data_IF_924870500572
#
_entry.id   IF_924870500572
#
_cell.length_a   1.000
_cell.length_b   1.000
_cell.length_c   1.000
_cell.angle_alpha   90.00
_cell.angle_beta   90.00
_cell.angle_gamma   90.00
#
_symmetry.space_group_name_H-M   'P 1'
#
loop_
_entity.id
_entity.type
_entity.pdbx_description
1 polymer ?
#
# COMPACT_ATOMS: atom_id res chain seq x y z
N UNK A 1 13.72 37.52 -31.85
CA UNK A 1 14.09 35.91 -31.56
C UNK A 1 14.67 35.45 -30.17
N UNK A 2 15.17 36.41 -29.28
CA UNK A 2 15.30 36.17 -28.04
C UNK A 2 14.08 35.84 -27.34
N UNK A 3 12.89 36.57 -27.59
CA UNK A 3 12.30 37.23 -26.70
C UNK A 3 11.40 35.60 -26.93
N UNK A 4 11.32 35.04 -28.60
CA UNK A 4 10.24 34.08 -28.53
C UNK A 4 11.01 32.78 -27.90
N UNK A 5 12.46 32.87 -27.68
CA UNK A 5 12.78 31.84 -27.34
C UNK A 5 12.46 31.44 -25.38
N UNK A 6 12.23 32.62 -25.11
CA UNK A 6 12.34 33.26 -23.64
C UNK A 6 10.14 32.18 -23.26
N UNK A 7 9.38 32.86 -24.32
CA UNK A 7 8.58 32.39 -24.19
C UNK A 7 8.69 30.90 -24.26
N UNK A 8 8.95 30.45 -25.18
CA UNK A 8 9.04 28.73 -25.17
C UNK A 8 9.54 28.11 -24.20
N UNK A 9 10.64 28.48 -23.38
CA UNK A 9 11.11 28.12 -22.68
C UNK A 9 10.21 27.94 -20.77
N UNK A 10 9.29 29.47 -21.23
CA UNK A 10 8.26 29.54 -20.01
C UNK A 10 7.65 28.64 -20.03
N UNK A 11 6.93 28.38 -21.56
CA UNK A 11 5.92 27.42 -21.39
C UNK A 11 6.35 25.77 -21.39
N UNK A 12 7.56 25.25 -21.65
CA UNK A 12 8.09 24.11 -21.03
C UNK A 12 7.91 23.84 -19.73
N UNK A 13 8.64 24.97 -18.96
CA UNK A 13 8.74 25.34 -17.38
C UNK A 13 7.43 24.79 -16.81
N UNK A 14 6.39 25.78 -17.18
CA UNK A 14 4.86 25.73 -17.23
C UNK A 14 4.63 24.11 -17.26
N UNK A 15 4.58 23.65 -18.16
CA UNK A 15 3.83 22.46 -18.48
C UNK A 15 4.88 21.25 -17.47
N UNK A 16 5.92 21.52 -16.86
CA UNK A 16 6.17 20.16 -15.73
C UNK A 16 5.22 19.60 -14.68
N UNK A 17 3.65 19.97 -14.69
CA UNK A 17 3.02 19.56 -13.64
C UNK A 17 2.47 17.83 -13.85
N UNK A 18 3.13 17.33 -12.57
CA UNK A 18 2.59 15.85 -12.70
C UNK A 18 3.17 15.15 -11.94
N UNK A 19 4.22 15.35 -11.17
CA UNK A 19 5.02 14.94 -9.69
C UNK A 19 4.27 14.23 -8.72
N UNK A 20 3.87 13.38 -8.67
CA UNK A 20 2.93 13.13 -7.63
C UNK A 20 3.82 12.24 -6.70
N UNK A 21 4.22 12.47 -4.80
CA UNK A 21 5.43 12.12 -3.92
C UNK A 21 3.90 11.29 -2.88
N UNK A 22 4.43 10.22 -2.83
CA UNK A 22 3.58 9.69 -1.46
C UNK A 22 4.55 9.42 -0.30
N UNK A 23 4.54 9.70 0.89
CA UNK A 23 5.12 9.05 1.83
C UNK A 23 4.84 7.73 2.10
N UNK A 24 5.98 7.02 2.02
CA UNK A 24 6.37 5.90 2.78
C UNK A 24 6.25 5.68 4.48
N UNK A 25 5.84 5.09 5.41
CA UNK A 25 6.02 4.77 6.70
C UNK A 25 6.23 3.62 6.64
N UNK A 26 7.63 3.43 7.14
CA UNK A 26 7.86 2.01 7.55
C UNK A 26 7.75 1.10 9.11
N UNK A 27 6.74 0.18 8.57
CA UNK A 27 5.95 -0.89 9.62
C UNK A 27 7.11 -1.79 10.04
N UNK A 28 7.21 -2.64 11.50
CA UNK A 28 7.39 -3.58 11.42
C UNK A 28 7.03 -4.48 10.96
N UNK A 29 7.75 -5.42 10.43
CA UNK A 29 7.07 -6.92 9.75
C UNK A 29 6.34 -7.92 10.24
N UNK A 30 5.09 -8.22 10.53
CA UNK A 30 4.62 -8.80 11.18
C UNK A 30 5.75 -10.50 11.70
N UNK A 31 6.42 -10.61 10.76
CA UNK A 31 7.43 -11.62 10.94
C UNK A 31 8.60 -10.95 12.12
N UNK A 32 8.81 -9.58 12.13
CA UNK A 32 9.83 -8.87 13.27
C UNK A 32 8.89 -9.20 14.31
N UNK A 33 7.83 -8.34 14.39
CA UNK A 33 7.10 -8.79 16.05
C UNK A 33 7.11 -10.12 15.96
N UNK A 34 6.67 -10.90 15.38
CA UNK A 34 6.65 -12.41 15.83
C UNK A 34 7.61 -12.67 16.27
N UNK A 35 8.92 -12.64 15.86
CA UNK A 35 10.38 -12.70 16.29
C UNK A 35 10.87 -12.18 17.86
N UNK A 36 10.52 -10.88 17.80
CA UNK A 36 10.62 -9.90 18.66
C UNK A 36 9.55 -10.75 19.99
N UNK A 37 8.43 -11.06 20.11
CA UNK A 37 7.52 -11.76 20.82
C UNK A 37 7.98 -13.09 21.48
N UNK A 38 9.17 -13.88 20.75
CA UNK A 38 9.08 -15.08 21.40
C UNK A 38 7.91 -16.10 21.14
N UNK A 39 6.41 -15.54 21.25
CA UNK A 39 5.71 -16.85 20.34
C UNK A 39 6.00 -17.28 19.27
N UNK A 40 4.84 -18.57 19.44
CA UNK A 40 5.20 -19.90 18.27
C UNK A 40 3.97 -18.74 17.06
N UNK A 41 4.44 -19.58 16.11
CA UNK A 41 3.83 -18.83 14.81
C UNK A 41 2.13 -19.85 15.18
N UNK A 42 1.92 -20.82 15.72
CA UNK A 42 0.92 -21.92 15.71
C UNK A 42 0.06 -21.35 16.69
N UNK A 43 0.43 -20.88 18.15
CA UNK A 43 0.02 -20.14 18.87
C UNK A 43 -0.93 -18.45 18.25
N UNK A 44 -0.10 -17.98 17.36
CA UNK A 44 -1.01 -16.56 17.13
C UNK A 44 -1.57 -17.06 15.63
N UNK A 45 -1.53 -18.39 14.93
CA UNK A 45 -2.41 -18.60 14.11
C UNK A 45 -4.07 -19.15 14.78
N UNK A 46 -4.22 -19.07 15.64
CA UNK A 46 -5.02 -19.53 16.84
C UNK A 46 -5.80 -18.43 17.30
N UNK A 47 -5.00 -17.21 17.35
CA UNK A 47 -5.34 -15.86 17.77
C UNK A 47 -5.68 -14.93 16.72
N UNK A 48 -5.13 -15.69 15.41
CA UNK A 48 -5.21 -14.50 13.97
C UNK A 48 -6.50 -14.98 13.81
N UNK A 49 -7.34 -15.75 13.98
CA UNK A 49 -8.54 -16.35 13.38
C UNK A 49 -10.05 -15.24 13.90
N UNK A 50 -9.32 -14.43 15.31
CA UNK A 50 -9.64 -13.35 15.88
C UNK A 50 -9.48 -11.66 15.47
N UNK A 51 -8.58 -12.15 14.78
CA UNK A 51 -8.04 -10.34 14.68
C UNK A 51 -8.82 -10.14 13.18
N UNK A 52 -10.13 -9.45 13.15
CA UNK A 52 -10.44 -8.03 13.01
C UNK A 52 -10.16 -7.21 11.46
N UNK A 53 -9.75 -8.37 10.50
CA UNK A 53 -9.59 -7.50 8.82
C UNK A 53 -10.40 -9.21 8.57
N UNK A 54 -11.42 -8.92 8.45
CA UNK A 54 -12.44 -9.70 7.70
C UNK A 54 -11.42 -9.66 6.46
N UNK A 55 -10.65 -9.99 5.46
CA UNK A 55 -10.60 -10.10 4.56
C UNK A 55 -11.88 -10.80 3.76
N UNK A 56 -13.03 -9.85 3.14
CA UNK A 56 -14.00 -9.66 2.38
C UNK A 56 -14.42 -10.55 1.38
N UNK A 57 -13.99 -11.76 1.20
CA UNK A 57 -14.22 -12.81 0.68
C UNK A 57 -15.17 -13.75 0.73
N UNK A 58 -16.80 -13.40 0.28
CA UNK A 58 -17.40 -14.69 0.18
C UNK A 58 -17.03 -15.49 -0.36
N UNK A 59 -17.33 -16.96 0.50
CA UNK A 59 -17.31 -18.17 0.32
C UNK A 59 -18.29 -18.74 -0.69
N UNK A 60 -17.58 -17.85 -2.00
CA UNK A 60 -18.76 -18.42 -3.55
C UNK A 60 -17.42 -18.99 -4.40
N UNK A 61 -16.99 -19.94 -4.62
CA UNK A 61 -16.57 -20.58 -5.76
C UNK A 61 -15.94 -20.12 -6.71
N UNK A 62 -15.68 -18.74 -6.72
CA UNK A 62 -14.94 -18.16 -7.86
C UNK A 62 -13.42 -18.53 -7.94
N UNK A 63 -12.70 -18.11 -8.63
CA UNK A 63 -10.99 -18.35 -8.46
C UNK A 63 -10.63 -17.86 -7.20
N UNK A 64 -10.17 -18.42 -6.18
CA UNK A 64 -9.25 -17.92 -5.30
C UNK A 64 -8.57 -17.24 -5.90
N UNK A 65 -8.51 -15.98 -5.34
CA UNK A 65 -7.19 -15.38 -5.39
C UNK A 65 -6.22 -16.20 -4.33
N UNK A 66 -4.81 -15.95 -4.95
CA UNK A 66 -3.83 -16.90 -4.51
C UNK A 66 -3.73 -15.37 -2.92
N UNK A 67 -3.47 -16.40 -2.09
CA UNK A 67 -3.48 -15.33 -0.66
C UNK A 67 -1.65 -15.22 -0.47
N UNK A 68 -1.24 -14.41 -0.81
CA UNK A 68 0.09 -13.89 -0.97
C UNK A 68 0.68 -13.84 0.20
N UNK A 69 1.57 -15.13 0.85
CA UNK A 69 1.69 -14.96 1.95
C UNK A 69 3.07 -14.01 2.70
N UNK A 70 3.47 -13.57 1.49
CA UNK A 70 4.15 -12.52 1.10
C UNK A 70 4.65 -10.79 1.95
N UNK A 71 2.72 -10.63 2.32
CA UNK A 71 2.55 -9.62 2.82
C UNK A 71 3.39 -9.40 4.50
N UNK A 72 3.54 -10.77 4.85
CA UNK A 72 3.87 -10.42 6.20
C UNK A 72 5.28 -9.82 6.42
N UNK A 73 6.24 -9.66 5.35
CA UNK A 73 7.60 -9.46 5.18
C UNK A 73 7.32 -7.58 4.61
N UNK A 74 6.09 -7.58 4.27
CA UNK A 74 5.86 -5.70 3.66
C UNK A 74 6.32 -5.15 4.94
N UNK A 75 7.43 -4.00 4.83
CA UNK A 75 7.70 -3.12 5.87
C UNK A 75 7.25 -1.45 5.64
N UNK A 76 6.48 -1.49 4.27
CA UNK A 76 6.67 -0.17 4.04
C UNK A 76 5.04 0.11 3.21
N UNK A 77 4.22 1.07 3.96
CA UNK A 77 3.14 1.31 3.39
C UNK A 77 2.72 2.64 3.57
N UNK A 78 2.02 3.31 2.80
CA UNK A 78 1.50 4.64 2.91
C UNK A 78 -0.30 5.01 3.31
N UNK A 79 -0.33 6.09 3.03
CA UNK A 79 -2.22 6.32 3.63
C UNK A 79 -2.64 6.90 2.24
N UNK A 80 -4.12 6.18 1.77
CA UNK A 80 -5.02 7.12 0.97
C UNK A 80 -6.08 7.12 1.59
N UNK A 81 -7.24 8.06 0.55
CA UNK A 81 -8.31 8.51 0.86
C UNK A 81 -9.07 8.26 -0.14
N UNK A 82 -10.76 7.09 0.49
CA UNK A 82 -11.36 6.57 -0.31
C UNK A 82 -12.84 7.53 -0.32
N UNK A 83 -13.71 7.67 -1.15
CA UNK A 83 -14.78 8.24 -0.49
C UNK A 83 -15.03 9.98 -0.55
N UNK A 84 -16.47 10.21 -0.35
CA UNK A 84 -16.58 11.63 0.30
C UNK A 84 -17.57 11.69 1.27
N UNK A 85 -17.70 11.98 2.64
CA UNK A 85 -16.08 12.64 2.60
C UNK A 85 -14.97 11.93 2.50
N UNK A 86 -13.55 11.92 2.56
CA UNK A 86 -12.70 10.89 2.59
C UNK A 86 -12.33 9.87 4.03
N UNK A 87 -12.20 8.64 3.66
CA UNK A 87 -11.72 7.45 4.64
C UNK A 87 -10.29 7.49 4.24
N UNK A 88 -9.48 7.28 5.34
CA UNK A 88 -8.12 7.63 5.36
C UNK A 88 -7.71 5.62 5.52
N UNK A 89 -6.89 5.25 4.70
CA UNK A 89 -6.59 3.75 4.55
C UNK A 89 -5.43 3.62 4.25
N UNK A 90 -4.56 2.87 5.18
CA UNK A 90 -3.19 2.11 5.06
C UNK A 90 -2.83 1.19 4.10
N UNK A 91 -2.11 1.06 3.10
CA UNK A 91 -2.24 -0.05 2.07
C UNK A 91 -0.35 0.28 1.35
N UNK A 92 -0.49 -0.96 0.80
CA UNK A 92 0.70 -1.60 0.47
C UNK A 92 0.75 -1.13 -1.24
N UNK A 93 1.95 -0.41 -1.80
CA UNK A 93 2.25 0.07 -3.00
C UNK A 93 2.67 -1.35 -3.73
N UNK A 94 1.48 -2.51 -4.35
CA UNK A 94 2.63 -3.49 -5.19
C UNK A 94 2.61 -3.35 -6.39
N UNK A 95 3.98 -3.61 -6.75
CA UNK A 95 3.56 -3.38 -8.18
C UNK A 95 3.68 -4.76 -8.73
N UNK A 96 3.50 -5.61 -8.23
CA UNK A 96 2.90 -7.19 -8.93
C UNK A 96 1.66 -7.53 -8.80
N UNK A 97 0.39 -6.78 -8.46
CA UNK A 97 -0.51 -6.73 -8.72
C UNK A 97 -1.67 -5.51 -9.34
N UNK A 98 -2.95 -5.12 -9.61
CA UNK A 98 -3.31 -4.67 -10.66
C UNK A 98 -5.19 -4.22 -10.55
N UNK A 99 -5.55 -5.06 -9.30
CA UNK A 99 -6.87 -5.07 -8.88
C UNK A 99 -7.06 -3.37 -8.07
#
# INVERSE_FOLDING_TARGET
>A
MKLLLLFVLAAVALSADGLVRIPLKKFRSIRRELTDSGRSIEELLADTHSLKYNFGFPSSGGPTPETLKNYLDAQYYGEIGLGTPPQTFTVVFDTGSSN
#
